data_IF_267588274752
#
_entry.id   IF_267588274752
#
_cell.length_a   1.000
_cell.length_b   1.000
_cell.length_c   1.000
_cell.angle_alpha   90.00
_cell.angle_beta   90.00
_cell.angle_gamma   90.00
#
_symmetry.space_group_name_H-M   'P 1'
#
loop_
_entity.id
_entity.type
_entity.pdbx_description
1 polymer ?
#
# COMPACT_ATOMS: atom_id res chain seq x y z
N UNK A 1 32.60 18.82 -38.23
CA UNK A 1 31.57 19.69 -37.66
C UNK A 1 30.29 18.48 -37.25
N UNK A 2 29.80 18.70 -36.74
CA UNK A 2 28.90 18.04 -36.10
C UNK A 2 28.56 16.32 -35.07
N UNK A 3 29.54 16.96 -34.01
CA UNK A 3 28.99 16.07 -33.09
C UNK A 3 29.46 16.44 -31.64
N UNK A 4 27.91 17.31 -31.23
CA UNK A 4 28.18 17.81 -30.38
C UNK A 4 26.73 18.45 -29.54
N UNK A 5 25.84 18.56 -30.59
CA UNK A 5 24.17 19.05 -29.84
C UNK A 5 23.20 17.81 -29.43
N UNK A 6 23.14 16.37 -29.89
CA UNK A 6 22.44 15.58 -29.73
C UNK A 6 22.69 14.87 -28.48
N UNK A 7 24.05 14.92 -27.65
CA UNK A 7 23.60 14.27 -26.49
C UNK A 7 23.31 15.41 -25.37
N UNK A 8 23.21 16.79 -26.07
CA UNK A 8 22.66 17.26 -25.04
C UNK A 8 20.84 17.72 -24.82
N UNK A 9 20.51 17.09 -26.09
CA UNK A 9 19.07 17.25 -25.82
C UNK A 9 18.34 15.72 -25.15
N UNK A 10 19.10 14.61 -25.22
CA UNK A 10 18.96 13.84 -24.60
C UNK A 10 19.04 13.21 -23.14
N UNK A 11 19.75 14.33 -22.23
CA UNK A 11 20.08 14.36 -20.81
C UNK A 11 18.91 15.23 -20.46
N UNK A 12 18.25 15.91 -21.28
CA UNK A 12 16.86 16.57 -20.90
C UNK A 12 15.68 16.07 -20.51
N UNK A 13 16.27 15.21 -21.07
CA UNK A 13 14.45 14.13 -21.11
C UNK A 13 14.90 13.05 -20.33
N UNK A 14 15.85 12.44 -19.80
CA UNK A 14 15.94 11.77 -19.19
C UNK A 14 16.04 12.01 -17.26
N UNK A 15 15.70 13.34 -17.42
CA UNK A 15 15.63 13.41 -15.87
C UNK A 15 14.44 13.89 -15.30
N UNK A 16 13.31 14.09 -16.55
CA UNK A 16 11.76 14.46 -15.84
C UNK A 16 10.59 13.18 -15.45
N UNK A 17 11.76 12.09 -15.45
CA UNK A 17 10.97 10.98 -14.82
C UNK A 17 11.80 9.84 -13.88
N UNK A 18 12.19 10.62 -13.14
CA UNK A 18 12.71 10.05 -12.24
C UNK A 18 12.60 10.07 -10.27
N UNK A 19 11.36 10.65 -10.39
CA UNK A 19 10.76 10.94 -8.77
C UNK A 19 9.79 9.59 -8.80
N UNK A 20 10.40 8.56 -8.76
CA UNK A 20 9.58 7.23 -8.20
C UNK A 20 9.39 7.74 -7.03
N UNK A 21 7.92 7.88 -6.82
CA UNK A 21 7.43 7.78 -5.43
C UNK A 21 7.18 6.33 -4.95
N UNK A 22 7.86 5.81 -4.09
CA UNK A 22 8.03 4.27 -3.45
C UNK A 22 7.33 4.39 -2.12
N UNK A 23 5.84 3.60 -2.18
CA UNK A 23 5.13 3.79 -1.09
C UNK A 23 5.45 2.75 0.11
N UNK A 24 5.41 2.94 1.04
CA UNK A 24 6.05 1.81 1.98
C UNK A 24 4.39 1.41 2.19
N UNK A 25 4.10 0.19 2.67
CA UNK A 25 3.12 -0.27 3.18
C UNK A 25 2.67 0.61 4.73
N UNK A 26 1.15 1.01 5.04
CA UNK A 26 0.58 1.45 6.34
C UNK A 26 1.38 0.72 7.52
N UNK A 27 1.73 1.32 8.29
CA UNK A 27 1.80 0.58 9.80
C UNK A 27 0.56 0.51 10.17
N UNK A 28 0.28 -0.70 10.73
CA UNK A 28 -0.26 -0.93 12.31
C UNK A 28 -0.89 -0.21 13.20
N UNK A 29 -2.10 0.48 12.80
CA UNK A 29 -2.23 2.09 13.56
C UNK A 29 -4.06 1.96 13.26
N UNK A 30 -4.54 2.49 14.08
CA UNK A 30 -6.09 2.84 14.28
C UNK A 30 -6.49 4.14 13.59
N UNK A 31 -5.42 4.49 12.66
CA UNK A 31 -6.14 5.26 11.80
C UNK A 31 -7.29 6.15 11.53
N UNK A 32 -8.13 5.25 11.09
CA UNK A 32 -9.77 5.57 10.72
C UNK A 32 -10.71 4.59 12.01
N UNK A 33 -10.93 5.50 13.32
CA UNK A 33 -11.43 5.24 14.28
C UNK A 33 -13.08 4.75 14.20
N UNK A 34 -13.55 5.06 12.93
CA UNK A 34 -14.72 4.56 12.56
C UNK A 34 -14.40 3.03 11.74
N UNK A 35 -13.66 2.92 11.13
CA UNK A 35 -13.67 1.35 10.82
C UNK A 35 -12.54 0.33 11.24
N UNK A 36 -11.93 0.87 12.27
CA UNK A 36 -11.10 -0.19 13.27
C UNK A 36 -12.06 -0.06 14.23
N UNK A 37 -12.26 0.85 14.96
CA UNK A 37 -13.22 0.49 16.27
C UNK A 37 -14.65 0.02 15.91
N UNK A 38 -15.64 0.37 15.03
CA UNK A 38 -16.92 0.30 15.01
C UNK A 38 -16.77 -1.50 13.93
N UNK A 39 -15.82 -1.84 13.37
CA UNK A 39 -15.70 -3.24 13.21
C UNK A 39 -15.61 -3.68 14.84
N UNK A 40 -14.73 -3.21 15.54
CA UNK A 40 -14.57 -4.11 16.80
C UNK A 40 -15.91 -3.81 17.60
N UNK A 41 -16.61 -2.89 18.29
CA UNK A 41 -17.30 -2.15 18.95
C UNK A 41 -18.97 -2.93 19.17
N UNK A 42 -19.30 -3.38 17.92
CA UNK A 42 -20.80 -3.80 17.28
C UNK A 42 -21.59 -4.57 16.87
N UNK A 43 -20.60 -5.99 16.48
CA UNK A 43 -21.16 -6.98 16.59
C UNK A 43 -20.23 -8.91 15.62
N UNK A 44 -20.61 -9.63 15.69
CA UNK A 44 -20.23 -10.62 15.07
C UNK A 44 -19.89 -10.33 13.87
N UNK A 45 -20.14 -9.06 13.15
CA UNK A 45 -19.87 -8.34 11.85
C UNK A 45 -18.25 -7.93 11.86
N UNK A 46 -17.69 -7.35 13.35
CA UNK A 46 -16.88 -7.33 13.12
C UNK A 46 -15.13 -8.31 13.15
N UNK A 47 -15.18 -9.58 13.97
CA UNK A 47 -14.62 -10.05 13.30
C UNK A 47 -14.84 -10.76 12.03
N UNK A 48 -15.16 -10.92 11.14
CA UNK A 48 -15.25 -11.24 10.09
C UNK A 48 -14.88 -9.85 8.86
N UNK A 49 -14.47 -9.00 9.24
CA UNK A 49 -14.30 -8.00 8.75
C UNK A 49 -12.48 -7.78 8.93
N UNK A 50 -12.15 -8.14 10.29
CA UNK A 50 -10.51 -8.48 10.94
C UNK A 50 -10.27 -9.67 10.01
N UNK A 51 -10.99 -10.34 9.56
CA UNK A 51 -10.76 -11.38 8.19
C UNK A 51 -10.46 -10.96 7.33
N UNK A 52 -10.85 -9.84 6.75
CA UNK A 52 -10.81 -9.32 5.14
C UNK A 52 -9.61 -8.71 4.83
N UNK A 53 -8.95 -9.77 3.66
CA UNK A 53 -8.19 -8.96 2.94
C UNK A 53 -7.90 -7.70 2.23
N UNK A 54 -9.08 -7.30 2.40
CA UNK A 54 -9.42 -5.52 1.81
C UNK A 54 -8.83 -4.88 2.75
N UNK A 55 -9.80 -5.50 4.26
CA UNK A 55 -9.49 -4.18 5.33
C UNK A 55 -8.83 -4.52 6.44
N UNK A 56 -8.24 -5.56 6.16
CA UNK A 56 -7.48 -6.31 7.94
C UNK A 56 -5.97 -6.55 7.64
N UNK A 57 -6.16 -7.50 6.41
CA UNK A 57 -4.85 -8.78 6.28
C UNK A 57 -3.95 -8.15 5.59
N UNK A 58 -3.76 -7.08 5.14
CA UNK A 58 -2.82 -6.92 3.51
C UNK A 58 -2.66 -5.52 3.58
N UNK A 59 -3.40 -4.69 3.64
CA UNK A 59 -2.93 -2.50 3.05
C UNK A 59 -3.10 -2.28 4.12
N UNK A 60 -3.74 -2.38 4.70
CA UNK A 60 -4.47 -1.47 5.98
C UNK A 60 -4.30 -2.51 7.32
N UNK A 61 -3.52 -2.17 8.28
CA UNK A 61 -3.77 -2.78 9.64
C UNK A 61 -4.58 -2.48 10.95
N UNK A 62 -5.54 -2.41 10.94
CA UNK A 62 -5.73 -1.76 12.46
C UNK A 62 -5.50 -2.52 13.85
N UNK A 63 -4.84 -1.66 14.79
CA UNK A 63 -4.50 -2.43 16.09
C UNK A 63 -5.35 -3.85 16.91
N UNK A 64 -6.60 -2.90 16.83
CA UNK A 64 -7.84 -3.39 17.41
C UNK A 64 -7.65 -5.10 16.79
N UNK A 65 -8.05 -5.12 15.70
CA UNK A 65 -8.26 -6.46 15.36
C UNK A 65 -6.77 -7.30 15.55
N UNK A 66 -5.74 -6.61 15.44
CA UNK A 66 -4.19 -7.12 15.34
C UNK A 66 -4.72 -8.53 16.69
N UNK A 67 -4.86 -7.50 17.78
CA UNK A 67 -4.96 -7.72 19.02
C UNK A 67 -5.89 -8.92 19.14
N UNK A 68 -7.22 -8.51 18.71
CA UNK A 68 -8.09 -9.93 18.74
C UNK A 68 -8.10 -10.82 17.91
N UNK A 69 -7.12 -10.94 16.95
CA UNK A 69 -6.52 -12.66 16.44
C UNK A 69 -5.53 -12.69 16.89
N UNK A 70 -4.92 -12.20 18.18
CA UNK A 70 -3.75 -12.73 18.53
C UNK A 70 -2.49 -12.46 17.13
N UNK A 71 -2.64 -11.56 16.56
CA UNK A 71 -1.32 -11.15 15.82
C UNK A 71 -0.43 -10.14 16.80
N UNK A 72 0.30 -10.82 17.29
CA UNK A 72 1.77 -9.42 17.85
C UNK A 72 2.25 -8.15 17.02
N UNK A 73 1.76 -6.81 17.15
CA UNK A 73 2.30 -5.63 16.39
C UNK A 73 3.70 -5.29 17.04
N UNK A 74 4.47 -5.31 16.29
CA UNK A 74 5.49 -4.59 16.59
C UNK A 74 6.23 -3.08 16.97
N UNK A 75 7.10 -2.43 17.99
CA UNK A 75 7.08 -0.69 17.86
C UNK A 75 6.94 -0.06 16.60
N UNK A 76 7.55 -0.61 15.75
CA UNK A 76 7.09 -0.03 14.06
C UNK A 76 6.24 -0.32 13.76
N UNK A 77 5.22 -0.80 13.96
CA UNK A 77 3.89 -1.04 13.74
C UNK A 77 4.00 -2.04 12.89
N UNK A 78 4.55 -3.08 12.29
CA UNK A 78 5.05 -4.04 11.79
C UNK A 78 4.44 -5.01 12.36
N UNK A 79 3.74 -6.57 11.65
CA UNK A 79 3.56 -8.10 12.33
C UNK A 79 4.74 -8.72 11.69
N UNK A 80 4.42 -9.98 13.13
CA UNK A 80 5.02 -11.28 11.82
C UNK A 80 4.04 -12.01 11.37
N UNK A 81 4.46 -12.67 9.92
CA UNK A 81 3.41 -12.88 9.14
C UNK A 81 3.02 -14.69 9.53
N UNK A 82 2.19 -14.69 9.42
CA UNK A 82 1.02 -16.07 10.39
C UNK A 82 0.54 -16.56 9.29
N UNK A 83 1.00 -16.88 8.65
CA UNK A 83 0.49 -17.99 7.40
C UNK A 83 -0.50 -17.19 6.67
N UNK A 84 -1.70 -17.34 7.79
CA UNK A 84 -3.26 -16.86 7.18
C UNK A 84 -3.11 -15.50 7.05
N UNK A 85 -2.21 -14.50 7.93
CA UNK A 85 -2.09 -13.03 8.08
C UNK A 85 -0.40 -12.66 7.71
N UNK A 86 -0.37 -11.59 6.60
CA UNK A 86 1.24 -11.30 6.13
C UNK A 86 0.65 -10.03 5.86
N UNK A 87 2.19 -9.28 6.79
CA UNK A 87 2.09 -8.10 6.56
C UNK A 87 2.48 -7.77 5.44
N UNK A 88 3.10 -8.43 4.56
CA UNK A 88 3.32 -7.87 3.07
C UNK A 88 2.25 -8.36 2.00
N UNK A 89 2.41 -7.89 0.59
CA UNK A 89 1.58 -8.50 -0.45
C UNK A 89 2.21 -9.86 -0.60
N UNK A 90 1.14 -10.93 -1.18
CA UNK A 90 1.64 -12.20 -1.37
C UNK A 90 2.42 -12.59 -2.81
N UNK A 91 2.07 -11.47 -3.64
CA UNK A 91 2.68 -11.31 -4.80
C UNK A 91 4.34 -10.59 -4.88
N UNK A 92 4.88 -10.06 -3.72
CA UNK A 92 6.11 -9.67 -3.51
C UNK A 92 7.00 -11.09 -3.94
N UNK A 93 8.26 -10.62 -4.53
CA UNK A 93 8.50 -9.27 -5.23
C UNK A 93 7.64 -9.24 -6.40
N UNK A 94 7.36 -9.78 -7.06
CA UNK A 94 6.34 -9.60 -8.17
C UNK A 94 5.25 -9.30 -8.10
N UNK A 95 5.29 -7.71 -7.45
CA UNK A 95 3.84 -6.89 -7.26
C UNK A 95 2.96 -6.92 -8.83
N UNK A 96 1.77 -6.56 -8.60
CA UNK A 96 0.75 -6.66 -10.18
C UNK A 96 -0.36 -5.75 -9.21
N UNK A 97 -0.89 -4.64 -10.02
CA UNK A 97 -2.36 -4.11 -10.06
C UNK A 97 -3.09 -5.19 -10.55
N UNK A 98 -4.37 -5.31 -9.56
CA UNK A 98 -5.39 -6.42 -9.16
C UNK A 98 -6.54 -5.87 -9.76
N UNK A 99 -6.58 -4.24 -10.35
CA UNK A 99 -7.69 -3.85 -11.08
C UNK A 99 -6.77 -2.97 -12.47
N UNK A 100 -7.91 -2.78 -13.63
CA UNK A 100 -7.29 -1.87 -14.42
C UNK A 100 -7.72 -0.33 -14.74
N UNK A 101 -7.25 0.53 -14.83
CA UNK A 101 -7.19 2.08 -14.57
C UNK A 101 -6.63 2.76 -13.19
N UNK A 102 -5.85 1.77 -12.90
CA UNK A 102 -4.72 2.56 -11.97
C UNK A 102 -3.99 3.53 -12.23
N UNK A 103 -3.22 3.98 -13.34
CA UNK A 103 -2.48 4.78 -14.11
C UNK A 103 -3.70 6.06 -14.02
N UNK A 104 -4.68 6.18 -14.23
CA UNK A 104 -6.33 6.84 -14.63
C UNK A 104 -6.15 7.32 -13.05
N UNK A 105 -6.15 5.83 -12.13
CA UNK A 105 -6.36 6.87 -10.59
C UNK A 105 -5.92 7.37 -10.13
N UNK A 106 -4.49 7.28 -10.91
CA UNK A 106 -3.35 7.86 -9.37
C UNK A 106 -2.89 9.62 -10.54
N UNK A 107 -3.12 9.39 -12.10
CA UNK A 107 -2.97 10.79 -12.52
C UNK A 107 -4.08 11.13 -12.19
N UNK A 108 -5.81 11.24 -11.81
CA UNK A 108 -6.82 11.87 -11.69
C UNK A 108 -6.71 12.46 -10.05
N UNK A 109 -6.22 11.70 -9.30
CA UNK A 109 -5.72 12.09 -7.77
C UNK A 109 -5.28 13.03 -7.54
N UNK A 110 -6.02 13.82 -6.99
CA UNK A 110 -4.81 15.33 -6.43
C UNK A 110 -3.74 15.05 -5.74
N UNK A 111 -3.38 13.76 -4.88
CA UNK A 111 -2.27 13.83 -4.06
C UNK A 111 -1.57 12.22 -5.02
N UNK A 112 -1.16 12.05 -5.36
CA UNK A 112 -0.64 10.45 -6.06
C UNK A 112 0.12 9.73 -4.33
N UNK A 113 0.94 10.30 -3.61
CA UNK A 113 1.65 9.71 -2.41
C UNK A 113 0.06 9.87 -1.84
N UNK A 114 -1.02 10.98 -1.32
CA UNK A 114 -1.86 10.49 -0.49
C UNK A 114 -2.87 9.28 -1.01
N UNK A 115 -2.84 9.27 -2.23
CA UNK A 115 -3.79 7.84 -3.08
C UNK A 115 -3.28 6.80 -2.81
N UNK A 116 -1.94 6.81 -2.90
CA UNK A 116 -1.16 5.27 -2.93
C UNK A 116 -1.15 4.85 -1.59
N UNK A 117 -1.27 5.87 -0.67
CA UNK A 117 -1.24 6.04 1.17
C UNK A 117 -2.56 5.62 1.22
N UNK A 118 -4.04 5.03 0.32
CA UNK A 118 -4.78 4.87 0.58
C UNK A 118 -4.88 2.87 0.70
N UNK A 119 -6.31 2.59 1.51
CA UNK A 119 -6.68 0.88 1.19
C UNK A 119 -6.53 0.57 -0.18
N UNK A 120 -7.23 1.33 -0.95
CA UNK A 120 -7.49 1.82 -2.66
C UNK A 120 -6.39 1.20 -3.25
N UNK A 121 -4.93 2.46 -3.26
CA UNK A 121 -4.27 2.58 -3.76
C UNK A 121 -3.45 1.08 -3.63
N UNK A 122 -2.87 0.77 -2.67
CA UNK A 122 -2.26 -0.13 -1.90
C UNK A 122 -2.60 -1.62 -2.04
N UNK A 123 -3.87 -1.48 -2.04
CA UNK A 123 -4.37 -2.63 -2.41
C UNK A 123 -4.39 -3.06 -4.53
N UNK A 124 -5.32 -2.16 -4.52
CA UNK A 124 -5.55 -2.51 -6.11
C UNK A 124 -4.51 -1.82 -7.00
N UNK A 125 -3.44 -1.28 -6.51
CA UNK A 125 -2.59 -0.48 -7.33
C UNK A 125 -1.58 -0.38 -7.20
N UNK A 126 -0.95 -1.90 -6.23
CA UNK A 126 0.26 -1.62 -5.51
C UNK A 126 1.74 -1.88 -6.70
N UNK A 127 1.49 -1.55 -8.10
CA UNK A 127 2.44 -1.79 -9.00
C UNK A 127 2.51 -0.27 -9.27
N UNK A 128 0.87 0.21 -9.69
CA UNK A 128 1.40 1.67 -9.87
C UNK A 128 1.80 2.55 -9.20
N UNK A 129 1.25 1.85 -7.66
CA UNK A 129 1.78 2.79 -6.86
C UNK A 129 3.28 3.25 -5.93
N UNK A 130 4.14 1.87 -6.73
CA UNK A 130 5.55 1.44 -6.71
C UNK A 130 5.57 0.85 -5.00
N UNK A 131 4.71 -0.01 -4.66
CA UNK A 131 4.93 -0.24 -3.09
C UNK A 131 6.31 -1.20 -2.96
N UNK A 132 6.86 -0.67 -1.91
CA UNK A 132 8.21 -1.41 -1.30
C UNK A 132 7.58 -2.63 -0.96
N UNK A 133 8.43 -3.77 -1.41
CA UNK A 133 8.45 -5.00 -0.76
C UNK A 133 9.48 -5.29 0.09
N UNK A 134 9.49 -6.08 1.27
CA UNK A 134 10.50 -6.37 1.95
C UNK A 134 11.66 -7.05 1.17
N UNK A 135 12.69 -6.36 1.75
CA UNK A 135 14.37 -7.62 0.92
C UNK A 135 14.35 -8.30 1.88
#
# INVERSE_FOLDING_TARGET
MFTCTTAFWIAVFSVLFANGLSVKQLSCSDRDYVMCILTFERSRIGEKMCHSDRRFSRYYCCRSCADFLGVKVHSNGTFEDRGNFRYYDPNCPALRDRRPGCENDVITALDEEEFCATIEGQHYCALTCKLECPT
#
